data_IF_700149512354
#
_entry.id   IF_700149512354
#
_cell.length_a   1.000
_cell.length_b   1.000
_cell.length_c   1.000
_cell.angle_alpha   90.00
_cell.angle_beta   90.00
_cell.angle_gamma   90.00
#
_symmetry.space_group_name_H-M   'P 1'
#
loop_
_entity.id
_entity.type
_entity.pdbx_description
1 polymer ?
#
# COMPACT_ATOMS: atom_id res chain seq x y z
N UNK A 1 -12.77 7.65 -5.18
CA UNK A 1 -11.29 7.74 -4.98
C UNK A 1 -10.73 7.32 -3.77
N UNK A 2 -9.68 6.18 -3.49
CA UNK A 2 -8.90 5.93 -2.33
C UNK A 2 -7.35 6.03 -2.30
N UNK A 3 -7.66 7.84 -2.30
CA UNK A 3 -6.43 8.56 -1.95
C UNK A 3 -6.02 8.59 -0.50
N UNK A 4 -6.93 8.60 0.70
CA UNK A 4 -6.66 7.69 2.24
C UNK A 4 -5.14 7.01 2.34
N UNK A 5 -6.04 5.64 1.42
CA UNK A 5 -5.30 4.55 1.44
C UNK A 5 -3.59 4.84 0.97
N UNK A 6 -3.65 5.67 -0.16
CA UNK A 6 -2.62 6.05 -1.36
C UNK A 6 -1.71 6.74 -0.15
N UNK A 7 -2.07 7.61 0.76
CA UNK A 7 -1.35 8.06 1.66
C UNK A 7 -0.82 7.21 3.05
N UNK A 8 -1.97 6.41 3.26
CA UNK A 8 -1.28 5.70 4.27
C UNK A 8 -0.40 4.74 4.20
N UNK A 9 -0.69 3.91 2.70
CA UNK A 9 0.43 3.39 2.63
C UNK A 9 2.13 3.83 2.13
N UNK A 10 1.73 5.31 1.54
CA UNK A 10 3.43 6.23 1.93
C UNK A 10 3.69 6.52 3.34
N UNK A 11 2.77 6.46 4.20
CA UNK A 11 3.66 6.78 5.33
C UNK A 11 4.09 5.45 6.23
N UNK A 12 3.43 4.56 6.13
CA UNK A 12 3.86 3.01 6.25
C UNK A 12 4.89 2.74 5.68
N UNK A 13 5.37 2.97 4.43
CA UNK A 13 6.64 2.53 3.78
C UNK A 13 7.54 3.53 4.26
N UNK A 14 7.31 4.75 4.48
CA UNK A 14 8.09 5.67 5.22
C UNK A 14 8.83 5.29 6.31
N UNK A 15 7.84 4.55 7.49
CA UNK A 15 8.53 4.62 8.96
C UNK A 15 8.74 3.09 8.55
N UNK A 16 8.83 2.25 8.33
CA UNK A 16 9.39 1.09 7.99
C UNK A 16 10.58 0.87 7.17
N UNK A 17 10.96 2.04 6.48
CA UNK A 17 12.38 2.77 5.72
C UNK A 17 13.01 3.27 6.76
N UNK A 18 12.59 3.88 7.49
CA UNK A 18 13.29 4.83 8.51
C UNK A 18 13.60 3.66 10.16
N UNK A 19 12.78 2.47 10.24
CA UNK A 19 12.89 1.59 10.89
C UNK A 19 14.12 0.53 10.50
N UNK A 20 14.70 0.42 9.28
CA UNK A 20 15.70 -0.42 8.24
C UNK A 20 16.62 0.38 8.74
N UNK A 21 16.99 2.13 8.60
CA UNK A 21 17.87 2.57 9.00
C UNK A 21 18.20 2.80 10.70
N UNK A 22 17.50 2.73 11.29
CA UNK A 22 17.44 2.46 13.07
C UNK A 22 17.89 1.51 13.35
N UNK A 23 18.13 0.36 12.82
CA UNK A 23 18.86 -0.97 13.07
C UNK A 23 18.00 -2.50 12.99
N UNK A 24 16.80 -2.16 12.43
CA UNK A 24 15.39 -3.14 12.10
C UNK A 24 16.18 -3.79 10.82
N UNK A 25 15.83 -5.42 11.22
CA UNK A 25 16.13 -6.13 10.59
C UNK A 25 15.14 -6.76 9.42
N UNK A 26 14.39 -5.94 8.25
CA UNK A 26 13.34 -5.89 7.72
C UNK A 26 13.84 -6.51 6.60
N UNK A 27 12.81 -7.45 5.79
CA UNK A 27 13.43 -8.20 4.42
C UNK A 27 12.21 -7.87 3.57
N UNK A 28 11.29 -7.46 4.11
CA UNK A 28 10.02 -7.51 3.41
C UNK A 28 9.11 -6.31 3.66
N UNK A 29 8.37 -6.30 2.28
CA UNK A 29 6.95 -5.59 2.77
C UNK A 29 5.88 -6.40 2.06
N UNK A 30 4.68 -6.29 2.60
CA UNK A 30 3.34 -6.87 2.09
C UNK A 30 2.01 -6.28 2.74
N UNK A 31 1.65 -5.72 1.51
CA UNK A 31 0.70 -4.83 1.40
C UNK A 31 -0.97 -5.68 1.61
N UNK A 32 -1.33 -5.35 2.87
CA UNK A 32 -3.11 -6.17 3.08
C UNK A 32 -3.93 -5.26 2.43
N UNK A 33 -4.64 -5.80 1.78
CA UNK A 33 -4.69 -6.52 0.62
C UNK A 33 -4.20 -6.86 -0.39
N UNK A 34 -4.12 -7.77 -1.39
CA UNK A 34 -3.97 -7.52 -2.96
C UNK A 34 -5.38 -7.36 -3.49
N UNK A 35 -6.50 -7.91 -3.03
CA UNK A 35 -7.89 -7.76 -3.46
C UNK A 35 -8.94 -7.73 -2.46
N UNK A 36 -9.91 -7.27 -2.46
CA UNK A 36 -11.07 -7.50 -1.16
C UNK A 36 -11.68 -9.09 -1.19
N UNK A 37 -11.29 -9.60 0.06
CA UNK A 37 -12.03 -10.06 0.38
C UNK A 37 -13.11 -10.56 1.36
N UNK A 38 -12.97 -11.64 2.05
CA UNK A 38 -13.79 -11.71 3.58
C UNK A 38 -13.82 -11.60 4.53
N UNK A 39 -13.29 -10.19 5.21
CA UNK A 39 -13.14 -9.64 6.67
C UNK A 39 -13.52 -10.51 7.82
N UNK A 40 -12.47 -11.44 8.43
CA UNK A 40 -12.97 -12.21 10.00
C UNK A 40 -14.32 -11.10 10.76
N UNK A 41 -13.78 -9.78 10.94
CA UNK A 41 -14.48 -8.93 11.82
C UNK A 41 -15.64 -7.78 11.01
N UNK A 42 -15.16 -7.83 9.33
CA UNK A 42 -16.08 -6.77 8.97
C UNK A 42 -16.89 -7.66 7.77
N UNK A 43 -17.13 -9.32 7.56
CA UNK A 43 -17.47 -9.50 6.34
C UNK A 43 -16.81 -9.41 4.75
N UNK A 44 -18.43 -8.98 4.58
CA UNK A 44 -18.07 -8.43 3.03
C UNK A 44 -18.32 -6.84 2.92
N UNK A 45 -18.27 -6.37 3.93
CA UNK A 45 -18.78 -4.81 3.88
C UNK A 45 -17.14 -4.03 4.29
N UNK A 46 -16.25 -5.00 4.69
CA UNK A 46 -15.26 -4.41 4.58
C UNK A 46 -14.08 -4.23 3.83
N UNK A 47 -13.49 -2.92 3.17
CA UNK A 47 -12.60 -3.53 1.51
C UNK A 47 -11.10 -3.02 2.11
N UNK A 48 -10.16 -3.31 2.08
CA UNK A 48 -8.77 -3.18 2.38
C UNK A 48 -7.99 -3.51 1.20
N UNK A 49 -8.59 -4.32 -0.02
CA UNK A 49 -7.85 -4.35 -1.13
C UNK A 49 -7.54 -3.52 -2.07
N UNK A 50 -5.78 -3.74 -2.48
CA UNK A 50 -5.73 -2.82 -3.71
C UNK A 50 -6.86 -3.03 -4.85
N UNK A 51 -6.91 -4.13 -5.01
CA UNK A 51 -8.32 -4.39 -6.16
C UNK A 51 -9.76 -4.41 -5.32
N UNK A 52 -10.50 -3.53 -5.75
CA UNK A 52 -11.98 -3.85 -5.26
C UNK A 52 -12.56 -5.15 -6.08
N UNK A 53 -13.22 -5.91 -5.52
CA UNK A 53 -13.88 -7.22 -5.59
C UNK A 53 -15.43 -6.57 -5.47
N UNK A 54 -16.35 -6.90 -6.99
CA UNK A 54 -18.07 -6.43 -6.81
C UNK A 54 -18.45 -8.50 -6.65
N UNK A 55 -18.35 -8.06 -4.80
CA UNK A 55 -19.26 -9.66 -4.20
C UNK A 55 -21.24 -9.75 -4.80
N UNK A 56 -20.94 -8.73 -5.30
CA UNK A 56 -23.21 -8.74 -5.84
C UNK A 56 -23.25 -9.26 -7.30
N UNK A 57 -21.87 -9.02 -7.82
CA UNK A 57 -21.63 -9.57 -9.25
C UNK A 57 -21.32 -11.34 -9.37
N UNK A 58 -22.22 -11.55 -9.83
CA UNK A 58 -21.28 -13.76 -10.23
C UNK A 58 -20.42 -13.59 -10.63
N UNK A 59 -19.77 -12.67 -11.71
CA UNK A 59 -18.84 -12.86 -12.07
C UNK A 59 -17.61 -12.30 -11.67
N UNK A 60 -17.73 -11.87 -10.02
CA UNK A 60 -16.98 -11.11 -9.32
C UNK A 60 -15.71 -10.73 -9.75
N UNK A 61 -16.23 -9.21 -11.02
CA UNK A 61 -15.34 -8.36 -11.27
C UNK A 61 -14.12 -7.60 -10.16
N UNK A 62 -13.04 -8.04 -10.83
CA UNK A 62 -12.05 -7.55 -10.12
C UNK A 62 -11.64 -5.46 -11.02
N UNK A 63 -11.44 -4.90 -9.85
CA UNK A 63 -11.43 -3.28 -10.52
C UNK A 63 -10.15 -2.78 -9.58
N UNK A 64 -8.72 -2.44 -10.11
CA UNK A 64 -7.55 -2.07 -9.38
C UNK A 64 -8.34 -0.34 -8.98
N UNK A 65 -8.05 -0.18 -7.57
CA UNK A 65 -8.21 0.89 -7.37
C UNK A 65 -7.11 2.09 -7.51
N UNK A 66 -7.37 3.50 -6.69
CA UNK A 66 -6.08 4.44 -7.74
C UNK A 66 -4.73 3.83 -6.71
N UNK A 67 -5.09 3.50 -5.51
CA UNK A 67 -3.64 3.07 -4.85
C UNK A 67 -2.88 1.30 -5.54
N UNK A 68 -4.14 0.32 -6.34
CA UNK A 68 -2.99 -0.36 -6.80
C UNK A 68 -2.09 0.06 -7.97
N UNK A 69 -2.68 1.29 -8.73
CA UNK A 69 -1.73 1.98 -10.02
C UNK A 69 -0.63 2.85 -9.21
N UNK A 70 -0.77 3.21 -8.27
CA UNK A 70 0.34 3.81 -7.58
C UNK A 70 1.00 2.83 -6.89
N UNK A 71 0.89 1.87 -6.24
CA UNK A 71 1.62 0.84 -5.68
C UNK A 71 2.61 0.16 -6.53
N UNK A 72 1.80 0.34 -7.64
CA UNK A 72 2.59 -0.53 -8.90
C UNK A 72 3.35 0.31 -9.40
N UNK A 73 3.47 1.49 -9.61
CA UNK A 73 4.00 2.71 -10.02
C UNK A 73 5.57 3.13 -9.26
N UNK A 74 5.01 2.95 -7.87
CA UNK A 74 5.99 2.89 -7.00
C UNK A 74 7.28 1.69 -7.09
N UNK A 75 6.36 0.30 -6.96
CA UNK A 75 7.51 -0.87 -7.18
C UNK A 75 7.82 -0.84 -8.57
N UNK A 76 7.44 0.04 -9.44
CA UNK A 76 8.23 -0.06 -10.80
C UNK A 76 9.10 1.30 -10.58
N UNK A 77 9.22 1.63 -9.52
CA UNK A 77 10.70 2.89 -9.41
C UNK A 77 10.05 4.41 -10.47
N UNK A 78 9.02 4.41 -11.16
CA UNK A 78 8.40 5.71 -11.38
C UNK A 78 7.78 6.57 -10.65
N UNK A 79 7.38 6.11 -9.15
CA UNK A 79 7.26 6.57 -8.12
C UNK A 79 8.21 6.67 -6.75
N UNK A 80 8.06 7.84 -6.07
CA UNK A 80 8.74 7.71 -5.38
C UNK A 80 8.62 8.61 -3.63
N UNK A 81 7.94 7.93 -2.59
CA UNK A 81 8.17 8.77 -1.38
C UNK A 81 9.64 9.58 -1.02
N UNK A 82 8.90 10.62 -0.38
CA UNK A 82 9.73 11.43 0.91
C UNK A 82 9.59 11.01 2.34
N UNK A 83 10.51 10.71 2.68
CA UNK A 83 10.39 10.75 4.11
C UNK A 83 11.60 11.64 4.83
N UNK A 84 10.48 12.77 5.81
CA UNK A 84 11.11 13.74 6.71
C UNK A 84 12.00 12.80 7.78
N UNK A 85 13.24 13.15 8.09
CA UNK A 85 13.72 12.61 9.29
C UNK A 85 15.03 14.02 10.16
N UNK A 86 13.78 14.81 10.50
CA UNK A 86 14.34 16.19 10.83
C UNK A 86 14.48 17.38 10.30
N UNK A 87 15.79 17.84 9.45
CA UNK A 87 15.93 18.67 8.97
C UNK A 87 16.36 18.18 8.05
N UNK A 88 16.14 17.22 7.47
CA UNK A 88 16.70 16.29 6.27
C UNK A 88 15.47 15.37 5.25
N UNK A 89 15.12 15.96 3.98
CA UNK A 89 14.39 15.12 3.17
C UNK A 89 14.74 13.67 2.28
N UNK A 90 14.87 13.05 2.60
CA UNK A 90 15.59 11.92 2.03
C UNK A 90 14.21 11.16 1.10
N UNK A 91 14.43 11.43 -0.57
CA UNK A 91 13.57 10.23 -1.55
C UNK A 91 14.61 9.10 -1.30
N UNK A 92 12.89 8.05 -1.44
CA UNK A 92 13.20 6.55 -2.17
C UNK A 92 12.26 6.18 -2.66
N UNK A 93 13.28 4.81 -3.28
CA UNK A 93 12.26 4.44 -4.28
C UNK A 93 11.65 2.91 -4.11
N UNK A 94 11.26 2.31 -4.56
CA UNK A 94 11.40 0.73 -4.07
C UNK A 94 12.48 0.07 -3.84
N UNK A 95 13.45 -0.19 -3.26
CA UNK A 95 14.50 -0.91 -2.60
C UNK A 95 14.57 -1.89 -1.53
N UNK A 96 12.98 -2.22 -1.50
CA UNK A 96 12.79 -3.52 -0.17
C UNK A 96 13.65 -5.01 -0.67
#
# INVERSE_FOLDING_TARGET
MDVERVDFLKKYIASTLKAIRDGANVKGYSVWALMDLYEIFGGYKAYFGLIRVDFWDKRRQRQPRLSAYWYSDFLKKNASIQVESGAATTTYHAQI
#
